data_IF_748619201680
#
_entry.id   IF_748619201680
#
_cell.length_a   1.000
_cell.length_b   1.000
_cell.length_c   1.000
_cell.angle_alpha   90.00
_cell.angle_beta   90.00
_cell.angle_gamma   90.00
#
_symmetry.space_group_name_H-M   'P 1'
#
loop_
_entity.id
_entity.type
_entity.pdbx_description
1 polymer ?
#
# COMPACT_ATOMS: atom_id res chain seq x y z
N UNK A 1 -0.50 20.17 -24.11
CA UNK A 1 -0.90 20.52 -23.26
C UNK A 1 -0.33 19.74 -21.77
N UNK A 2 0.09 20.25 -20.82
CA UNK A 2 0.90 20.25 -19.60
C UNK A 2 -0.57 19.53 -18.73
N UNK A 3 -0.73 18.12 -18.33
CA UNK A 3 -1.13 17.72 -17.45
C UNK A 3 -0.74 18.66 -16.18
N UNK A 4 -1.90 18.99 -15.03
CA UNK A 4 -1.70 19.68 -13.99
C UNK A 4 -0.67 19.13 -13.06
N UNK A 5 0.39 18.88 -12.67
CA UNK A 5 1.11 18.34 -11.77
C UNK A 5 0.00 18.09 -10.12
N UNK A 6 -0.02 16.74 -9.56
CA UNK A 6 -1.20 16.87 -8.62
C UNK A 6 -1.24 17.67 -7.46
N UNK A 7 -2.71 17.78 -7.23
CA UNK A 7 -3.14 19.06 -6.09
C UNK A 7 -2.49 18.75 -5.25
N UNK A 8 -1.77 19.90 -4.67
CA UNK A 8 -1.18 20.40 -3.13
C UNK A 8 -2.17 19.52 -2.41
N UNK A 9 -1.35 18.85 -0.85
CA UNK A 9 -2.42 18.06 -0.49
C UNK A 9 -3.26 18.99 0.51
N UNK A 10 -3.34 20.33 0.20
CA UNK A 10 -3.81 21.59 1.05
C UNK A 10 -4.91 21.67 0.24
N UNK A 11 -4.76 22.34 -1.24
CA UNK A 11 -5.82 21.97 -1.93
C UNK A 11 -6.92 20.90 -2.25
N UNK A 12 -6.25 19.53 -2.08
CA UNK A 12 -7.01 18.42 -2.35
C UNK A 12 -8.51 18.33 -0.98
N UNK A 13 -8.10 18.97 0.29
CA UNK A 13 -8.56 18.94 1.48
C UNK A 13 -9.48 19.99 1.76
N UNK A 14 -9.06 21.24 0.72
CA UNK A 14 -9.86 22.06 0.48
C UNK A 14 -11.40 21.84 -0.54
N UNK A 15 -10.77 20.91 -1.69
CA UNK A 15 -11.60 20.67 -2.38
C UNK A 15 -12.79 19.79 -1.79
N UNK A 16 -12.14 18.72 -0.75
CA UNK A 16 -13.35 18.15 -0.38
C UNK A 16 -13.84 18.85 0.64
N UNK A 17 -13.58 19.59 1.61
CA UNK A 17 -14.41 20.54 1.97
C UNK A 17 -15.36 21.26 1.58
N UNK A 18 -15.10 22.14 0.78
CA UNK A 18 -16.29 22.96 -0.41
C UNK A 18 -17.07 21.44 -1.19
N UNK A 19 -17.29 20.46 -1.35
CA UNK A 19 -17.93 19.52 -1.83
C UNK A 19 -18.51 18.83 -0.71
N UNK A 20 -18.79 19.07 0.11
CA UNK A 20 -19.01 18.05 1.39
C UNK A 20 -19.96 19.44 1.82
N UNK A 21 -20.08 20.44 2.18
CA UNK A 21 -20.32 21.41 2.29
C UNK A 21 -21.48 21.68 1.19
N UNK A 22 -21.30 21.94 -0.03
CA UNK A 22 -22.36 21.91 -1.12
C UNK A 22 -23.44 20.85 -1.06
N UNK A 23 -22.53 19.53 -0.47
CA UNK A 23 -23.69 18.30 -0.58
C UNK A 23 -24.63 18.38 0.88
N UNK A 24 -24.34 19.78 1.62
CA UNK A 24 -25.44 19.97 2.80
C UNK A 24 -24.76 18.92 4.46
N UNK A 25 -24.12 18.87 4.14
CA UNK A 25 -22.95 17.80 5.57
C UNK A 25 -22.91 18.86 6.45
N UNK A 26 -22.90 19.23 7.58
CA UNK A 26 -23.06 19.82 8.43
C UNK A 26 -21.55 20.40 8.73
N UNK A 27 -21.17 22.09 9.23
CA UNK A 27 -19.72 22.03 8.99
C UNK A 27 -19.11 21.56 9.90
N UNK A 28 -19.47 21.32 11.19
CA UNK A 28 -18.75 20.62 12.11
C UNK A 28 -18.31 18.77 11.86
N UNK A 29 -19.22 18.13 11.32
CA UNK A 29 -18.98 16.62 10.66
C UNK A 29 -17.79 16.77 9.50
N UNK A 30 -17.97 17.86 9.21
CA UNK A 30 -17.08 17.86 7.74
C UNK A 30 -15.61 18.47 8.50
N UNK A 31 -15.60 19.36 9.59
CA UNK A 31 -14.57 19.53 10.38
C UNK A 31 -13.70 18.41 10.95
N UNK A 32 -14.46 17.89 11.90
CA UNK A 32 -13.89 16.22 12.84
C UNK A 32 -13.78 15.24 11.81
N UNK A 33 -14.04 15.01 10.41
CA UNK A 33 -13.59 14.11 9.21
C UNK A 33 -12.54 14.20 8.56
N UNK A 34 -12.19 16.29 8.59
CA UNK A 34 -10.58 16.73 8.18
C UNK A 34 -9.80 16.53 9.24
N UNK A 35 -10.14 16.05 10.17
CA UNK A 35 -9.24 16.30 11.34
C UNK A 35 -8.49 14.54 11.74
N UNK A 36 -9.22 13.70 10.73
CA UNK A 36 -8.53 12.19 10.71
C UNK A 36 -7.22 12.65 9.17
N UNK A 37 -7.42 13.23 9.05
CA UNK A 37 -6.65 13.67 7.48
C UNK A 37 -5.04 12.80 7.88
N UNK A 38 -4.23 11.88 6.88
CA UNK A 38 -3.25 11.47 7.17
C UNK A 38 -2.38 11.87 6.02
N UNK A 39 -0.88 12.42 6.64
CA UNK A 39 -0.21 12.56 5.37
C UNK A 39 0.21 11.29 4.78
N UNK A 40 0.31 11.02 3.37
CA UNK A 40 0.89 10.12 2.79
C UNK A 40 2.23 10.26 1.39
N UNK A 41 2.40 9.46 0.58
CA UNK A 41 3.38 9.72 -0.39
C UNK A 41 2.66 8.84 -1.56
N UNK A 42 2.63 9.23 -2.37
CA UNK A 42 2.29 8.62 -4.07
C UNK A 42 3.45 8.37 -4.63
N UNK A 43 3.85 7.56 -4.96
CA UNK A 43 5.40 6.83 -5.05
C UNK A 43 5.39 6.06 -6.73
N UNK A 44 5.58 6.75 -7.57
CA UNK A 44 5.61 6.29 -9.38
C UNK A 44 6.89 6.88 -10.19
N UNK A 45 7.26 6.05 -11.35
CA UNK A 45 7.74 6.23 -12.11
C UNK A 45 7.84 7.19 -12.93
N UNK A 46 6.48 8.04 -13.64
CA UNK A 46 6.18 9.09 -14.38
C UNK A 46 5.96 10.35 -13.29
N UNK A 47 6.04 10.20 -11.86
CA UNK A 47 6.45 11.71 -11.09
C UNK A 47 7.27 12.33 -11.17
N UNK A 48 7.36 13.83 -11.02
CA UNK A 48 7.74 14.76 -11.45
C UNK A 48 8.73 15.30 -9.75
N UNK A 49 8.81 14.45 -8.77
CA UNK A 49 9.50 14.66 -7.20
C UNK A 49 11.10 14.25 -7.44
N UNK A 50 11.17 13.94 -6.16
CA UNK A 50 12.78 13.28 -6.21
C UNK A 50 12.87 11.95 -5.93
N UNK A 51 13.94 11.31 -6.61
CA UNK A 51 14.46 10.01 -6.53
C UNK A 51 14.50 9.80 -4.91
N UNK A 52 13.57 8.71 -4.56
CA UNK A 52 13.88 7.70 -3.42
C UNK A 52 13.90 6.38 -3.67
N UNK A 53 13.60 5.64 -5.03
CA UNK A 53 14.23 4.12 -4.96
C UNK A 53 14.12 4.13 -6.25
N UNK A 54 13.87 2.62 -6.28
CA UNK A 54 13.46 2.07 -7.88
C UNK A 54 12.69 0.77 -7.59
N UNK A 55 11.80 1.14 -8.93
CA UNK A 55 11.26 -0.49 -8.61
C UNK A 55 11.39 -1.69 -9.40
N UNK A 56 11.19 -2.83 -9.16
CA UNK A 56 11.68 -4.38 -9.59
C UNK A 56 13.20 -4.67 -8.89
N UNK A 57 13.92 -5.23 -10.27
CA UNK A 57 15.09 -5.55 -9.85
C UNK A 57 16.21 -4.00 -10.22
N UNK A 58 17.12 -4.51 -9.64
CA UNK A 58 17.83 -5.77 -8.69
C UNK A 58 17.38 -6.10 -6.91
N UNK A 59 17.64 -6.96 -7.15
CA UNK A 59 17.08 -8.07 -5.79
C UNK A 59 18.62 -7.56 -4.63
N UNK A 60 18.73 -6.75 -3.65
CA UNK A 60 19.91 -6.55 -2.92
C UNK A 60 19.47 -6.90 -1.35
N UNK A 61 19.94 -8.11 -0.86
CA UNK A 61 19.90 -8.27 0.55
C UNK A 61 21.28 -8.62 0.95
N UNK A 62 21.19 -8.74 2.47
CA UNK A 62 22.13 -9.31 3.09
C UNK A 62 22.01 -11.22 2.98
N UNK A 63 23.25 -11.59 3.52
CA UNK A 63 23.24 -12.74 3.30
C UNK A 63 22.60 -14.15 3.89
N UNK A 64 22.15 -13.32 4.94
CA UNK A 64 21.45 -14.60 5.94
C UNK A 64 20.19 -13.73 6.19
N UNK A 65 19.50 -12.94 5.30
CA UNK A 65 18.37 -13.04 5.13
C UNK A 65 17.30 -13.42 3.52
N UNK A 66 16.77 -14.57 4.03
CA UNK A 66 15.82 -15.28 2.85
C UNK A 66 14.93 -14.90 2.32
N UNK A 67 15.29 -15.05 1.14
CA UNK A 67 14.21 -14.46 0.19
C UNK A 67 12.53 -14.93 1.18
N UNK A 68 11.41 -13.77 0.80
CA UNK A 68 10.23 -13.85 0.98
C UNK A 68 9.66 -15.21 -0.08
N UNK A 69 8.66 -16.15 0.53
CA UNK A 69 8.78 -17.26 -0.18
C UNK A 69 7.29 -17.16 0.46
N UNK A 70 6.56 -17.90 -1.41
CA UNK A 70 4.65 -18.04 -0.84
C UNK A 70 5.18 -19.31 -0.12
N UNK A 71 4.18 -19.64 0.92
CA UNK A 71 3.78 -20.42 2.00
C UNK A 71 4.71 -21.00 2.55
N UNK A 72 4.41 -22.17 3.52
CA UNK A 72 5.29 -22.45 4.56
C UNK A 72 6.07 -23.94 3.95
N UNK A 73 6.00 -24.44 2.38
CA UNK A 73 6.49 -25.28 1.60
C UNK A 73 8.32 -25.17 1.23
N UNK A 74 9.04 -25.23 1.73
CA UNK A 74 10.45 -25.30 1.71
C UNK A 74 10.70 -25.82 0.09
N UNK A 75 10.40 -26.88 0.20
CA UNK A 75 10.25 -27.35 -1.38
C UNK A 75 9.72 -26.72 -2.75
N UNK A 76 9.25 -25.47 -2.41
CA UNK A 76 8.38 -24.87 -3.54
C UNK A 76 9.53 -23.71 -3.70
N UNK A 77 9.78 -23.78 -4.74
CA UNK A 77 11.31 -22.40 -4.92
C UNK A 77 10.24 -21.45 -5.64
N UNK A 78 9.00 -20.98 -5.14
CA UNK A 78 8.10 -19.47 -5.60
C UNK A 78 8.71 -18.38 -4.54
N UNK A 79 9.45 -17.45 -5.22
CA UNK A 79 9.36 -16.64 -4.40
C UNK A 79 8.88 -15.63 -4.80
N UNK A 80 8.23 -14.80 -3.75
CA UNK A 80 8.07 -13.00 -3.90
C UNK A 80 8.16 -12.08 -4.86
N UNK A 81 7.73 -11.63 -5.84
CA UNK A 81 8.69 -10.41 -6.54
C UNK A 81 9.23 -9.54 -5.80
N UNK A 82 10.08 -8.45 -5.86
CA UNK A 82 10.35 -7.27 -5.23
C UNK A 82 9.99 -6.46 -6.61
N UNK A 83 8.66 -5.50 -5.61
CA UNK A 83 7.76 -4.50 -5.93
C UNK A 83 8.65 -3.43 -6.35
N UNK A 84 9.66 -2.92 -5.11
CA UNK A 84 10.22 -1.50 -4.93
C UNK A 84 11.20 -1.83 -3.56
N UNK A 85 12.37 -1.23 -4.15
CA UNK A 85 13.40 -0.45 -2.60
C UNK A 85 13.73 0.76 -2.77
N UNK A 86 13.17 1.71 -1.30
CA UNK A 86 12.63 3.24 -0.90
C UNK A 86 13.66 2.96 -0.52
N UNK A 87 14.40 4.26 -0.26
CA UNK A 87 15.55 4.80 0.17
C UNK A 87 15.03 5.61 1.70
N UNK A 88 15.15 5.40 2.66
CA UNK A 88 14.26 5.89 3.43
C UNK A 88 14.58 7.34 3.65
N UNK A 89 16.49 7.26 3.76
CA UNK A 89 16.91 8.94 3.94
C UNK A 89 16.48 9.62 3.09
N UNK A 90 16.05 9.19 1.73
CA UNK A 90 15.50 10.10 1.12
C UNK A 90 13.96 10.50 1.19
N UNK A 91 13.46 9.91 1.92
CA UNK A 91 12.38 10.09 2.35
C UNK A 91 12.37 11.45 3.02
N UNK A 92 10.85 12.64 3.18
CA UNK A 92 11.61 14.05 4.11
C UNK A 92 10.59 13.13 5.28
N UNK A 93 11.05 13.97 6.34
CA UNK A 93 10.93 13.37 7.69
C UNK A 93 8.97 14.21 7.86
N UNK A 94 8.39 13.65 8.19
CA UNK A 94 6.83 14.02 8.68
C UNK A 94 5.89 13.70 7.16
N UNK A 95 6.80 13.29 6.27
CA UNK A 95 6.57 13.24 4.97
C UNK A 95 5.12 12.01 5.07
N UNK A 96 4.47 11.05 5.80
CA UNK A 96 3.83 9.87 5.86
C UNK A 96 3.35 10.30 7.46
N UNK A 97 2.11 9.25 8.38
CA UNK A 97 1.62 9.36 9.16
C UNK A 97 2.45 7.95 10.02
N UNK A 98 3.87 7.36 9.26
CA UNK A 98 4.36 5.97 9.34
C UNK A 98 5.51 6.58 10.54
N UNK A 99 5.97 5.59 11.60
CA UNK A 99 7.57 5.60 12.19
C UNK A 99 8.63 4.99 12.12
N UNK A 100 8.41 5.61 10.36
CA UNK A 100 9.91 4.90 9.51
C UNK A 100 11.24 5.14 10.23
N UNK A 101 12.46 4.47 10.08
CA UNK A 101 13.47 4.41 10.02
C UNK A 101 13.60 5.71 9.40
N UNK A 102 15.22 6.27 9.54
CA UNK A 102 15.39 7.75 9.09
C UNK A 102 16.82 7.30 8.01
N UNK A 103 16.60 5.83 8.25
CA UNK A 103 17.90 5.74 7.10
C UNK A 103 17.71 4.26 6.33
N UNK A 104 18.73 3.72 5.68
CA UNK A 104 18.35 2.08 5.44
C UNK A 104 17.55 1.78 4.06
N UNK A 105 17.36 0.63 3.44
CA UNK A 105 16.45 0.61 2.51
C UNK A 105 15.24 -0.36 2.78
N UNK A 106 14.12 0.18 2.59
CA UNK A 106 12.81 -0.82 2.47
C UNK A 106 12.80 -1.35 1.32
N UNK A 107 12.19 -2.82 1.22
CA UNK A 107 12.21 -3.64 0.03
C UNK A 107 10.42 -4.01 -0.05
N UNK A 108 10.10 -4.03 -0.79
CA UNK A 108 8.45 -4.60 -0.86
C UNK A 108 8.23 -5.37 -1.67
N UNK A 109 8.12 -6.56 -1.44
CA UNK A 109 8.07 -8.07 -2.31
C UNK A 109 6.57 -8.27 -2.51
N UNK A 110 5.74 -9.26 -3.11
CA UNK A 110 4.24 -9.55 -3.48
C UNK A 110 4.19 -10.67 -4.58
N UNK A 111 3.20 -11.09 -4.64
CA UNK A 111 3.21 -12.03 -5.72
C UNK A 111 1.77 -12.00 -6.09
N UNK A 112 0.84 -10.37 -6.54
CA UNK A 112 -0.14 -10.47 -7.21
C UNK A 112 -1.24 -11.03 -8.07
N UNK A 113 0.00 -12.35 -8.99
CA UNK A 113 -0.56 -13.22 -9.77
C UNK A 113 -0.87 -14.76 -9.09
N UNK A 114 -0.57 -15.21 -7.78
CA UNK A 114 -1.23 -16.37 -7.29
C UNK A 114 -2.01 -16.22 -6.20
N UNK A 115 -2.38 -15.24 -5.43
CA UNK A 115 -3.60 -15.20 -4.89
C UNK A 115 -4.95 -15.84 -5.42
N UNK A 116 -5.19 -15.52 -7.03
CA UNK A 116 -6.05 -16.15 -7.62
C UNK A 116 -6.20 -17.44 -7.69
N UNK A 117 -5.52 -18.48 -7.57
CA UNK A 117 -5.41 -19.80 -6.93
C UNK A 117 -6.18 -19.82 -5.47
N UNK A 118 -7.15 -20.49 -5.13
CA UNK A 118 -8.17 -21.73 -3.97
C UNK A 118 -7.22 -21.48 -2.72
N UNK A 119 -6.19 -21.26 -2.83
CA UNK A 119 -5.22 -21.41 -1.39
C UNK A 119 -5.23 -19.69 -0.93
N UNK A 120 -6.16 -19.43 0.28
CA UNK A 120 -6.13 -18.16 0.92
C UNK A 120 -5.48 -18.07 2.17
N UNK A 121 -5.05 -18.92 2.48
CA UNK A 121 -4.01 -19.16 3.48
C UNK A 121 -2.68 -18.51 4.10
N UNK A 122 -1.63 -17.78 2.82
CA UNK A 122 -0.77 -17.18 3.11
C UNK A 122 -0.88 -15.82 2.67
N UNK A 123 0.23 -15.07 3.16
CA UNK A 123 0.40 -13.50 3.29
C UNK A 123 1.22 -13.47 1.45
N UNK A 124 0.16 -12.55 0.78
CA UNK A 124 0.75 -12.38 -0.39
C UNK A 124 1.84 -11.41 -0.56
N UNK A 125 2.27 -10.70 0.39
CA UNK A 125 3.26 -10.07 0.69
C UNK A 125 4.02 -9.57 1.48
N UNK A 126 5.41 -8.78 1.30
CA UNK A 126 6.04 -9.31 2.30
C UNK A 126 6.99 -7.76 2.98
N UNK A 127 7.55 -7.21 3.85
CA UNK A 127 8.35 -6.31 3.88
C UNK A 127 9.68 -6.60 4.38
N UNK A 128 11.34 -5.69 4.21
CA UNK A 128 12.28 -6.10 4.43
C UNK A 128 13.20 -4.76 4.32
N UNK A 129 13.32 -4.96 5.76
CA UNK A 129 14.27 -3.61 6.24
C UNK A 129 15.63 -3.93 6.56
N UNK A 130 16.64 -3.03 5.60
CA UNK A 130 18.09 -3.44 5.20
C UNK A 130 18.43 -2.02 6.13
N UNK A 131 19.20 -1.68 7.67
CA UNK A 131 19.35 -0.82 8.10
C UNK A 131 20.86 -0.13 7.42
N UNK A 132 20.96 0.97 7.42
CA UNK A 132 22.25 1.61 6.40
C UNK A 132 23.66 0.83 7.10
N UNK A 133 24.27 0.84 6.31
CA UNK A 133 25.65 -0.01 6.23
C UNK A 133 25.67 -1.17 6.70
N UNK A 134 24.16 -1.53 6.35
CA UNK A 134 24.70 -2.96 6.27
C UNK A 134 25.08 -3.74 5.08
N UNK A 135 25.92 -5.13 5.42
CA UNK A 135 26.53 -5.69 4.21
C UNK A 135 25.80 -6.82 3.62
N UNK A 136 25.66 -6.14 2.05
CA UNK A 136 24.30 -6.64 0.85
C UNK A 136 25.19 -6.93 -0.17
N UNK A 137 23.97 -8.31 -0.80
CA UNK A 137 24.66 -8.87 -2.12
C UNK A 137 23.71 -8.88 -2.74
N UNK A 138 23.91 -8.49 -4.17
CA UNK A 138 23.13 -9.28 -5.06
C UNK A 138 22.67 -10.66 -5.37
N UNK A 139 21.30 -10.91 -5.41
CA UNK A 139 20.60 -11.83 -5.11
C UNK A 139 20.42 -12.31 -6.74
N UNK A 140 20.54 -13.00 -7.23
CA UNK A 140 19.96 -13.60 -8.12
C UNK A 140 18.33 -14.33 -8.28
N UNK A 141 17.46 -13.95 -8.85
CA UNK A 141 16.75 -14.82 -8.61
C UNK A 141 16.33 -15.91 -10.02
N UNK A 142 16.02 -17.21 -9.53
CA UNK A 142 16.16 -18.20 -10.66
C UNK A 142 14.08 -18.47 -10.55
N UNK A 143 13.94 -17.41 -11.42
CA UNK A 143 12.54 -18.01 -11.84
C UNK A 143 12.48 -19.51 -12.81
N UNK A 144 11.97 -20.64 -12.26
CA UNK A 144 11.56 -21.43 -13.15
C UNK A 144 10.00 -21.28 -13.25
N UNK A 145 8.99 -19.93 -13.66
CA UNK A 145 8.73 -19.63 -13.90
C UNK A 145 7.82 -20.19 -15.42
N UNK A 146 6.62 -21.33 -14.64
CA UNK A 146 5.93 -21.87 -15.47
C UNK A 146 4.28 -20.39 -15.88
N UNK A 147 4.40 -19.99 -16.93
CA UNK A 147 3.49 -19.44 -16.26
C UNK A 147 1.97 -19.96 -15.84
N UNK A 148 1.47 -19.40 -14.89
CA UNK A 148 0.35 -19.57 -14.54
C UNK A 148 -0.75 -19.22 -15.51
N UNK A 149 -1.60 -20.37 -16.26
CA UNK A 149 -2.24 -19.89 -17.17
C UNK A 149 -3.45 -19.56 -17.18
N UNK A 150 -4.03 -18.65 -16.00
CA UNK A 150 -4.85 -17.69 -15.74
C UNK A 150 -4.66 -16.68 -16.20
N UNK A 151 -3.43 -15.89 -15.49
CA UNK A 151 -3.07 -14.75 -15.49
C UNK A 151 -2.15 -14.24 -16.98
N UNK A 152 -2.00 -15.31 -17.97
CA UNK A 152 -0.83 -15.03 -19.48
C UNK A 152 0.92 -14.67 -18.95
N UNK A 153 1.13 -14.08 -19.79
CA UNK A 153 2.39 -13.86 -19.57
C UNK A 153 2.47 -12.48 -18.90
N UNK A 154 2.52 -12.33 -17.46
CA UNK A 154 2.71 -11.04 -16.70
C UNK A 154 4.18 -10.51 -16.77
N UNK A 155 5.01 -9.96 -17.63
CA UNK A 155 5.93 -9.03 -17.40
C UNK A 155 6.86 -8.44 -16.44
N UNK A 156 6.74 -8.89 -15.40
CA UNK A 156 7.24 -8.13 -14.17
C UNK A 156 8.66 -7.50 -14.49
N UNK A 157 9.42 -8.09 -15.31
CA UNK A 157 10.92 -7.74 -15.17
C UNK A 157 10.83 -6.10 -16.29
N UNK A 158 10.01 -6.57 -17.35
CA UNK A 158 9.73 -5.28 -18.12
C UNK A 158 8.58 -3.93 -17.95
N UNK A 159 8.04 -4.61 -17.44
CA UNK A 159 6.81 -3.97 -16.90
C UNK A 159 7.36 -3.07 -15.35
N UNK A 160 7.73 -3.74 -14.32
CA UNK A 160 7.66 -3.32 -12.66
C UNK A 160 9.65 -2.32 -13.16
N UNK A 161 9.90 -1.58 -13.61
CA UNK A 161 10.96 -0.98 -13.46
C UNK A 161 11.08 0.45 -13.13
N UNK A 162 12.42 1.24 -13.17
CA UNK A 162 12.69 2.09 -12.76
C UNK A 162 12.81 2.97 -11.54
N UNK A 163 12.95 4.22 -11.63
CA UNK A 163 13.22 5.08 -10.32
C UNK A 163 11.96 5.67 -9.97
N UNK A 164 11.94 5.56 -8.49
CA UNK A 164 10.55 5.80 -7.46
C UNK A 164 10.94 7.15 -7.11
N UNK A 165 9.85 7.58 -7.99
CA UNK A 165 9.67 9.53 -7.90
C UNK A 165 8.60 9.44 -6.73
N UNK A 166 8.47 10.99 -5.88
CA UNK A 166 8.00 10.79 -4.76
C UNK A 166 6.91 11.78 -4.91
N UNK A 167 5.68 11.76 -4.69
CA UNK A 167 4.67 12.89 -4.28
C UNK A 167 3.94 13.24 -3.36
N UNK A 168 3.57 14.23 -2.71
CA UNK A 168 3.45 14.64 -1.34
C UNK A 168 2.11 14.14 -1.68
N UNK A 169 1.27 13.61 -0.87
CA UNK A 169 -0.59 13.26 -0.54
C UNK A 169 -0.86 13.45 0.91
N UNK A 170 -2.46 13.11 0.79
CA UNK A 170 -3.23 13.45 1.86
C UNK A 170 -4.18 12.46 2.07
N UNK A 171 -3.95 11.43 2.37
CA UNK A 171 -5.50 10.33 2.59
C UNK A 171 -6.71 10.52 3.77
N UNK A 172 -7.46 10.77 3.81
CA UNK A 172 -8.95 10.39 4.18
C UNK A 172 -9.53 8.70 4.33
N UNK A 173 -9.95 8.36 5.77
CA UNK A 173 -10.90 7.01 5.37
C UNK A 173 -11.81 6.94 4.13
N UNK A 174 -11.46 5.84 3.89
CA UNK A 174 -11.75 5.55 2.29
C UNK A 174 -11.94 4.26 1.73
N UNK A 175 -12.80 3.28 2.81
CA UNK A 175 -13.17 1.90 2.89
C UNK A 175 -14.77 1.98 3.16
N UNK A 176 -15.59 0.86 2.62
CA UNK A 176 -16.98 0.71 3.05
C UNK A 176 -16.72 -0.38 4.19
N UNK A 177 -18.10 -0.51 4.79
CA UNK A 177 -17.76 -1.40 6.07
C UNK A 177 -17.32 -0.58 7.22
N UNK A 178 -18.11 0.16 7.87
CA UNK A 178 -17.64 1.01 8.94
C UNK A 178 -18.44 0.28 10.06
N UNK A 179 -19.13 -0.72 9.91
CA UNK A 179 -19.91 -1.64 10.93
C UNK A 179 -18.56 -1.99 12.32
N UNK A 180 -18.94 -1.36 13.70
CA UNK A 180 -18.14 -1.52 14.61
C UNK A 180 -16.39 -0.86 14.39
N UNK A 181 -16.62 0.15 13.38
CA UNK A 181 -15.09 0.75 13.61
C UNK A 181 -15.29 2.06 14.32
N UNK A 182 -13.95 2.16 15.81
CA UNK A 182 -14.75 2.96 16.69
C UNK A 182 -13.84 4.37 15.87
N UNK A 183 -13.54 4.71 15.00
CA UNK A 183 -12.90 5.78 14.45
C UNK A 183 -14.20 6.46 13.86
N UNK A 184 -14.99 5.72 13.48
CA UNK A 184 -16.35 6.07 12.69
C UNK A 184 -17.61 6.58 13.72
N UNK A 185 -17.71 5.85 15.19
CA UNK A 185 -19.07 5.64 15.44
C UNK A 185 -19.32 7.37 15.95
N UNK A 186 -18.32 8.12 15.95
CA UNK A 186 -18.54 9.70 16.21
C UNK A 186 -18.73 10.61 15.04
N UNK A 187 -18.43 9.66 13.85
CA UNK A 187 -19.23 10.31 12.30
C UNK A 187 -20.55 10.37 11.60
N UNK A 188 -21.90 10.75 11.52
CA UNK A 188 -22.90 10.23 11.72
C UNK A 188 -23.04 10.32 9.95
N UNK A 189 -22.31 11.31 9.05
CA UNK A 189 -22.29 11.20 7.79
C UNK A 189 -21.14 10.52 7.01
N UNK A 190 -20.36 9.40 7.93
CA UNK A 190 -19.22 9.23 7.43
C UNK A 190 -19.31 8.12 5.83
N UNK A 191 -20.51 7.51 5.63
CA UNK A 191 -20.46 7.49 3.84
C UNK A 191 -20.67 8.44 3.39
N UNK A 192 -21.33 9.86 3.41
CA UNK A 192 -21.86 10.37 2.37
C UNK A 192 -20.39 11.11 2.62
N UNK A 193 -19.42 11.36 3.53
CA UNK A 193 -17.85 12.11 3.27
C UNK A 193 -16.85 10.92 3.05
N UNK A 194 -17.27 9.52 2.74
CA UNK A 194 -16.33 8.67 1.93
C UNK A 194 -16.52 9.01 0.56
N UNK A 195 -17.93 8.92 0.16
CA UNK A 195 -18.08 8.98 -1.57
C UNK A 195 -17.54 10.37 -1.85
N UNK A 196 -17.82 11.57 -1.05
CA UNK A 196 -17.23 12.71 -1.56
C UNK A 196 -15.84 12.33 -1.54
N UNK A 197 -14.66 11.97 -1.11
CA UNK A 197 -13.21 12.00 -0.70
C UNK A 197 -13.34 10.98 -2.20
N UNK A 198 -14.09 10.15 -1.88
CA UNK A 198 -13.74 8.71 -3.40
C UNK A 198 -13.64 9.76 -4.65
N UNK A 199 -15.14 10.59 -4.69
CA UNK A 199 -14.90 11.44 -5.63
C UNK A 199 -13.79 12.07 -6.58
N UNK A 200 -12.92 12.76 -4.87
CA UNK A 200 -12.60 13.68 -5.23
C UNK A 200 -10.87 12.90 -5.67
N UNK A 201 -10.56 11.55 -5.28
CA UNK A 201 -9.79 11.16 -5.36
C UNK A 201 -9.84 10.59 -7.10
N UNK A 202 -10.43 9.67 -7.65
CA UNK A 202 -11.16 9.36 -8.83
C UNK A 202 -10.48 10.51 -10.16
N UNK A 203 -10.24 11.52 -9.61
CA UNK A 203 -9.78 12.33 -10.86
C UNK A 203 -8.30 12.46 -10.55
N UNK A 204 -7.66 11.92 -10.08
CA UNK A 204 -5.95 11.93 -10.15
C UNK A 204 -5.82 10.04 -10.25
N UNK A 205 -6.46 9.50 -9.14
CA UNK A 205 -6.44 8.32 -8.79
C UNK A 205 -5.72 7.38 -10.12
N UNK A 206 -6.24 7.52 -11.26
CA UNK A 206 -6.41 6.27 -12.46
C UNK A 206 -4.93 7.06 -13.12
N UNK A 207 -3.82 6.65 -12.53
CA UNK A 207 -2.52 7.39 -13.77
C UNK A 207 -2.28 5.72 -14.34
N UNK A 208 -1.79 5.75 -15.66
CA UNK A 208 -1.38 5.02 -15.99
C UNK A 208 -0.14 4.58 -15.37
N UNK A 209 -0.03 3.13 -15.31
CA UNK A 209 1.63 2.69 -14.50
C UNK A 209 1.24 2.80 -13.52
N UNK A 210 2.33 1.61 -13.04
CA UNK A 210 2.57 1.68 -11.34
C UNK A 210 2.78 2.54 -10.52
N UNK A 211 1.51 2.44 -9.21
CA UNK A 211 1.38 3.61 -8.31
C UNK A 211 1.65 2.58 -6.84
N UNK A 212 2.49 3.37 -6.33
CA UNK A 212 2.41 2.78 -4.64
C UNK A 212 2.39 3.74 -3.78
N UNK A 213 1.44 3.80 -3.07
CA UNK A 213 1.68 4.73 -1.79
C UNK A 213 1.71 3.90 -0.33
N UNK A 214 2.53 5.13 0.15
CA UNK A 214 3.45 4.79 1.24
C UNK A 214 3.02 5.70 2.55
N UNK A 215 2.23 4.65 3.76
CA UNK A 215 1.49 5.49 4.47
C UNK A 215 0.22 5.69 4.21
N UNK A 216 -0.82 6.39 5.14
CA UNK A 216 -2.52 7.28 5.46
C UNK A 216 -3.07 5.93 5.47
N UNK A 217 -4.42 6.11 4.94
CA UNK A 217 -5.43 5.35 4.79
C UNK A 217 -5.54 4.15 3.47
N UNK A 218 -5.78 2.87 3.76
CA UNK A 218 -5.92 2.00 2.67
C UNK A 218 -7.36 2.61 1.56
N UNK A 219 -7.51 2.42 0.71
CA UNK A 219 -8.02 2.19 -0.26
C UNK A 219 -8.93 1.19 -0.42
N UNK A 220 -10.51 1.20 -0.23
CA UNK A 220 -10.86 -0.38 -0.63
C UNK A 220 -11.74 0.15 -2.14
N UNK A 221 -11.18 0.10 -2.85
CA UNK A 221 -11.27 0.10 -4.40
C UNK A 221 -12.80 -0.43 -4.59
N UNK A 222 -13.07 -1.97 -4.08
CA UNK A 222 -14.16 -2.82 -4.23
C UNK A 222 -15.25 -3.34 -3.53
N UNK A 223 -14.77 -2.07 -2.50
CA UNK A 223 -15.73 -2.34 -1.32
C UNK A 223 -15.66 -3.55 -0.22
N UNK A 224 -14.76 -4.43 -0.07
CA UNK A 224 -14.37 -5.32 0.28
C UNK A 224 -14.05 -5.56 1.99
N UNK A 225 -14.30 -4.09 2.24
CA UNK A 225 -13.97 -3.47 3.66
C UNK A 225 -12.65 -2.85 3.48
N UNK A 226 -12.04 -2.82 5.07
CA UNK A 226 -10.98 -2.55 5.28
C UNK A 226 -9.89 -3.45 5.19
N UNK A 227 -8.65 -3.28 4.05
CA UNK A 227 -7.82 -4.28 3.81
C UNK A 227 -6.76 -4.16 5.16
N UNK A 228 -6.15 -3.04 6.01
CA UNK A 228 -5.65 -2.86 7.31
C UNK A 228 -6.20 -3.89 8.26
N UNK A 229 -7.43 -4.02 8.65
CA UNK A 229 -8.29 -5.17 9.23
C UNK A 229 -8.09 -6.35 8.66
N UNK A 230 -8.57 -6.67 7.53
CA UNK A 230 -7.80 -7.98 6.64
C UNK A 230 -6.53 -8.65 7.06
N UNK A 231 -5.74 -7.57 7.02
CA UNK A 231 -4.24 -8.30 7.25
C UNK A 231 -3.72 -8.53 8.73
N UNK A 232 -4.69 -7.52 9.69
CA UNK A 232 -4.51 -8.37 11.02
C UNK A 232 -5.03 -9.47 11.51
N UNK A 233 -6.32 -10.18 10.78
CA UNK A 233 -7.07 -11.41 11.60
C UNK A 233 -6.09 -12.00 10.89
N UNK A 234 -5.98 -12.33 9.91
CA UNK A 234 -4.96 -13.19 9.34
C UNK A 234 -5.56 -14.62 8.84
N UNK A 235 -5.49 -15.67 8.33
CA UNK A 235 -6.18 -16.63 8.01
C UNK A 235 -6.84 -17.85 9.19
N UNK A 236 -6.11 -17.94 10.12
CA UNK A 236 -6.74 -18.39 11.15
C UNK A 236 -7.58 -17.94 12.13
N UNK A 237 -8.08 -17.39 11.93
CA UNK A 237 -9.85 -16.97 12.37
C UNK A 237 -10.92 -16.55 11.79
N UNK A 238 -11.64 -18.28 11.62
CA UNK A 238 -12.68 -18.53 11.20
C UNK A 238 -14.00 -17.33 11.80
N UNK A 239 -14.00 -15.82 11.69
CA UNK A 239 -14.57 -15.26 12.04
C UNK A 239 -14.27 -14.64 13.16
N UNK A 240 -13.40 -14.37 13.87
CA UNK A 240 -12.97 -13.68 15.11
C UNK A 240 -13.57 -12.03 14.71
N UNK A 241 -14.02 -11.76 15.97
CA UNK A 241 -14.89 -10.53 15.84
C UNK A 241 -13.64 -9.05 15.82
N UNK A 242 -13.82 -8.76 14.86
CA UNK A 242 -13.16 -8.00 13.94
C UNK A 242 -12.50 -6.42 15.10
N UNK A 243 -12.29 -6.85 16.30
CA UNK A 243 -11.74 -6.06 17.48
C UNK A 243 -10.13 -5.58 17.26
N UNK A 244 -9.20 -6.44 16.61
CA UNK A 244 -7.91 -6.34 15.89
C UNK A 244 -7.23 -5.44 15.46
N UNK A 245 -8.00 -4.39 14.69
CA UNK A 245 -7.80 -3.19 14.12
C UNK A 245 -7.13 -2.33 14.84
N UNK A 246 -7.19 -2.03 15.93
CA UNK A 246 -6.76 -0.47 16.64
C UNK A 246 -4.94 -0.74 16.58
N UNK A 247 -4.28 -1.70 16.71
CA UNK A 247 -2.86 -1.88 16.83
C UNK A 247 -2.24 -1.99 15.36
N UNK A 248 -3.03 -1.89 14.06
CA UNK A 248 -2.11 -1.94 12.81
C UNK A 248 -1.95 -0.94 11.94
N UNK A 249 -1.05 -0.57 11.44
CA UNK A 249 -1.68 0.58 10.00
C UNK A 249 -1.18 0.23 8.73
N UNK A 250 -1.46 0.89 7.94
CA UNK A 250 -0.87 0.38 6.63
C UNK A 250 0.39 0.90 6.34
N UNK A 251 1.35 -0.07 5.88
CA UNK A 251 2.71 0.60 5.30
C UNK A 251 2.48 0.89 4.06
N UNK A 252 2.27 0.24 2.95
CA UNK A 252 1.73 0.82 1.76
C UNK A 252 0.39 -0.53 1.18
N UNK A 253 0.31 0.56 -0.30
CA UNK A 253 -0.42 -0.17 -1.10
C UNK A 253 0.01 0.18 -2.50
N UNK A 254 -0.46 -1.19 -3.28
CA UNK A 254 0.86 -1.21 -4.67
C UNK A 254 -0.71 -0.93 -5.63
N UNK A 255 -1.06 -0.75 -6.79
CA UNK A 255 -1.46 -0.85 -8.12
C UNK A 255 -0.54 -0.71 -8.89
N UNK A 256 -0.37 -2.00 -9.52
CA UNK A 256 0.48 -2.27 -10.48
C UNK A 256 0.25 -1.53 -11.62
N UNK A 257 -1.10 -1.79 -12.36
CA UNK A 257 -1.00 -0.94 -13.64
C UNK A 257 -0.80 -1.67 -14.88
N UNK A 258 -0.50 -3.07 -14.61
CA UNK A 258 0.27 -3.54 -15.49
C UNK A 258 -0.64 -4.17 -16.49
N UNK A 259 -0.72 -5.11 -17.53
CA UNK A 259 -1.00 -5.72 -18.52
C UNK A 259 -1.68 -6.94 -17.79
N UNK A 260 -3.06 -7.53 -17.29
CA UNK A 260 -3.88 -8.46 -16.74
C UNK A 260 -3.34 -8.17 -15.13
N UNK A 261 -3.00 -6.98 -14.94
CA UNK A 261 -3.37 -6.36 -13.28
C UNK A 261 -3.34 -5.31 -13.20
N UNK A 262 -4.50 -4.86 -14.17
CA UNK A 262 -5.05 -3.66 -14.06
C UNK A 262 -5.95 -3.12 -12.70
N UNK A 263 -6.69 -4.36 -12.19
CA UNK A 263 -8.04 -4.29 -11.32
C UNK A 263 -7.19 -4.94 -10.07
N UNK A 264 -6.23 -4.99 -9.78
CA UNK A 264 -5.30 -5.64 -8.76
C UNK A 264 -4.92 -4.04 -7.48
N UNK A 265 -5.32 -4.79 -6.49
CA UNK A 265 -4.39 -3.61 -5.65
C UNK A 265 -4.09 -4.52 -4.37
N UNK A 266 -2.46 -4.26 -3.94
CA UNK A 266 -1.84 -5.51 -2.75
C UNK A 266 -1.44 -4.13 -2.29
N UNK A 267 -1.94 -5.05 -0.78
CA UNK A 267 -2.01 -3.88 0.46
C UNK A 267 -0.91 -4.69 1.32
N UNK A 268 0.50 -4.03 1.90
CA UNK A 268 1.15 -4.23 3.36
C UNK A 268 0.43 -3.96 4.44
N UNK A 269 0.13 -4.21 5.88
CA UNK A 269 -0.33 -3.74 6.85
C UNK A 269 0.73 -4.09 7.89
N UNK A 270 0.96 -3.57 9.09
CA UNK A 270 2.05 -3.71 9.94
C UNK A 270 1.32 -3.32 11.50
N UNK A 271 1.82 -4.36 12.38
CA UNK A 271 1.37 -3.82 14.01
C UNK A 271 2.15 -2.70 14.58
N UNK A 272 1.66 -1.30 14.70
CA UNK A 272 2.17 -0.43 15.14
C UNK A 272 3.67 0.03 16.31
N UNK A 273 3.66 -1.47 17.16
CA UNK A 273 4.66 -1.47 18.03
C UNK A 273 5.89 -2.09 17.21
N UNK A 274 5.43 -3.18 16.57
CA UNK A 274 6.37 -3.62 15.38
C UNK A 274 7.03 -2.69 14.49
N UNK A 275 6.83 -1.46 14.00
CA UNK A 275 6.64 -0.51 13.03
C UNK A 275 7.95 0.61 13.80
N UNK A 276 7.33 0.64 14.96
CA UNK A 276 7.98 1.69 15.39
C UNK A 276 9.57 1.02 16.40
N UNK A 277 9.12 -0.08 16.31
CA UNK A 277 10.57 -0.96 16.81
C UNK A 277 11.09 -1.22 15.50
N UNK A 278 11.15 -0.81 14.71
CA UNK A 278 11.85 -1.25 13.23
C UNK A 278 11.77 -2.90 13.09
N UNK A 279 11.08 -3.23 13.32
CA UNK A 279 10.89 -4.64 12.88
C UNK A 279 9.37 -5.13 12.22
N UNK A 280 10.05 -5.38 10.63
CA UNK A 280 9.09 -5.15 9.15
C UNK A 280 8.63 -6.82 8.56
N UNK A 281 9.15 -7.98 10.10
CA UNK A 281 8.92 -9.27 9.88
C UNK A 281 7.89 -9.91 9.56
N UNK A 282 6.86 -8.85 10.78
CA UNK A 282 5.63 -9.29 11.04
C UNK A 282 4.70 -8.73 10.14
N UNK A 283 4.93 -7.38 9.10
CA UNK A 283 4.05 -6.99 8.30
C UNK A 283 3.24 -8.07 7.43
N UNK A 284 2.28 -7.92 6.96
CA UNK A 284 1.40 -9.08 6.18
C UNK A 284 0.63 -8.18 5.21
N UNK A 285 0.82 -9.08 3.70
CA UNK A 285 -0.08 -8.83 2.65
C UNK A 285 -1.93 -9.15 2.45
N UNK A 286 -2.62 -8.36 2.27
CA UNK A 286 -3.71 -9.27 1.13
C UNK A 286 -3.72 -8.33 -0.24
N UNK A 287 -4.53 -8.65 -0.77
CA UNK A 287 -4.89 -8.60 -2.18
C UNK A 287 -6.31 -8.44 -2.79
N UNK A 288 -6.72 -7.16 -3.30
CA UNK A 288 -8.14 -7.35 -3.52
C UNK A 288 -8.02 -7.28 -5.30
N UNK A 289 -9.04 -7.91 -5.85
CA UNK A 289 -8.85 -7.97 -7.53
C UNK A 289 -10.52 -7.38 -8.09
N UNK A 290 -10.58 -7.33 -8.68
CA UNK A 290 -11.74 -7.21 -9.27
C UNK A 290 -12.81 -7.77 -10.06
#
# INVERSE_FOLDING_TARGET
MSVPSGSRPSEKLARFRDAALARGIPEGDVERWLGLARPSLVLSSDGEGPVVGHFGTPVVLPPDVTFPVYGDDPDVDDHEHLVATLDLAALPEGATNLSLPSDGHLLLFAWPAREMSEDHGSSCAYAVYIPAGTEVGKRVWNHAYEPDHQLGDVDFDGELRGEVRLEYDVSLPDYENFDGDPLLEDHPHAGELREVWSDIRAEGYWRKGTQLQLGGYALDAEGWGDPVARCAVGDDDDGGDGTRRGDWTLLAQWHPGMYNLEGITVYWAIPEEDLAAHRFSPARGVMYAD
#
